data_IF_111988331771
#
_entry.id   IF_111988331771
#
_cell.length_a   1.000
_cell.length_b   1.000
_cell.length_c   1.000
_cell.angle_alpha   90.00
_cell.angle_beta   90.00
_cell.angle_gamma   90.00
#
_symmetry.space_group_name_H-M   'P 1'
#
loop_
_entity.id
_entity.type
_entity.pdbx_description
1 polymer ?
#
# COMPACT_ATOMS: atom_id res chain seq x y z
N UNK A 1 18.81 6.18 7.10
CA UNK A 1 17.16 6.06 7.53
C UNK A 1 16.70 7.45 7.90
N UNK A 2 16.84 7.51 9.12
CA UNK A 2 15.94 9.08 9.24
C UNK A 2 15.86 10.11 8.58
N UNK A 3 17.09 10.82 7.99
CA UNK A 3 17.20 11.79 7.18
C UNK A 3 16.17 11.20 5.96
N UNK A 4 16.68 10.60 4.98
CA UNK A 4 15.58 9.85 3.84
C UNK A 4 14.15 9.69 4.38
N UNK A 5 13.89 9.13 5.87
CA UNK A 5 12.45 8.89 6.06
C UNK A 5 11.70 10.45 6.20
N UNK A 6 12.36 11.69 6.15
CA UNK A 6 12.21 12.86 6.31
C UNK A 6 10.85 13.02 5.32
N UNK A 7 10.31 14.40 5.47
CA UNK A 7 8.94 14.42 4.09
C UNK A 7 9.49 15.11 3.36
N UNK A 8 10.73 16.03 3.49
CA UNK A 8 11.48 16.99 2.57
C UNK A 8 11.78 15.63 1.28
N UNK A 9 12.84 14.48 1.86
CA UNK A 9 13.44 13.75 1.55
C UNK A 9 12.11 12.50 0.47
N UNK A 10 11.49 12.54 0.78
CA UNK A 10 10.37 11.50 0.92
C UNK A 10 9.86 11.85 -1.08
N UNK A 11 9.55 13.71 -0.75
CA UNK A 11 8.74 13.87 -1.68
C UNK A 11 10.11 14.01 -2.68
N UNK A 12 11.30 14.67 -2.93
CA UNK A 12 12.65 13.72 -3.75
C UNK A 12 12.70 13.08 -4.34
N UNK A 13 12.71 11.47 -3.53
CA UNK A 13 13.06 10.29 -3.64
C UNK A 13 12.56 9.06 -2.89
N UNK A 14 11.62 8.54 -4.10
CA UNK A 14 10.65 7.14 -2.96
C UNK A 14 11.94 5.97 -3.26
N UNK A 15 12.45 5.91 -4.09
CA UNK A 15 13.56 5.18 -4.38
C UNK A 15 15.06 5.10 -3.02
N UNK A 16 15.61 6.29 -2.88
CA UNK A 16 16.02 6.46 -1.44
C UNK A 16 15.38 6.30 -0.34
N UNK A 17 14.03 6.36 -0.09
CA UNK A 17 13.25 5.92 0.79
C UNK A 17 13.18 4.79 1.06
N UNK A 18 13.09 3.65 0.22
CA UNK A 18 12.82 2.27 0.39
C UNK A 18 14.65 1.54 0.62
N UNK A 19 15.40 2.19 -0.33
CA UNK A 19 16.54 1.57 0.01
C UNK A 19 17.06 2.14 1.23
N UNK A 20 17.28 3.24 1.76
CA UNK A 20 17.77 3.61 3.34
C UNK A 20 17.05 2.77 4.09
N UNK A 21 15.63 2.50 4.09
CA UNK A 21 14.57 1.96 5.18
C UNK A 21 15.02 0.25 5.47
N UNK A 22 15.40 -0.10 4.19
CA UNK A 22 15.52 -1.54 4.25
C UNK A 22 16.87 -1.89 5.25
N UNK A 23 17.29 -1.04 5.66
CA UNK A 23 19.05 -1.02 6.12
C UNK A 23 18.45 -1.36 7.76
N UNK A 24 16.76 -1.21 8.37
CA UNK A 24 16.50 -1.80 9.30
C UNK A 24 16.81 -3.23 9.53
N UNK A 25 16.94 -3.96 9.27
CA UNK A 25 17.05 -5.19 9.33
C UNK A 25 18.47 -5.39 9.53
N UNK A 26 19.79 -4.79 9.23
CA UNK A 26 21.43 -4.45 9.36
C UNK A 26 21.45 -3.86 10.67
N UNK A 27 20.23 -2.73 11.33
CA UNK A 27 20.71 -2.37 12.25
C UNK A 27 20.26 -2.88 13.31
N UNK A 28 19.25 -3.44 13.76
CA UNK A 28 18.37 -4.64 14.48
C UNK A 28 19.95 -5.89 14.53
N UNK A 29 20.42 -6.41 13.31
CA UNK A 29 21.57 -7.00 13.88
C UNK A 29 22.59 -6.80 15.07
N UNK A 30 23.02 -5.70 14.72
CA UNK A 30 24.14 -4.82 14.82
C UNK A 30 23.70 -4.35 15.85
N UNK A 31 22.50 -3.94 16.87
CA UNK A 31 21.73 -3.88 17.88
C UNK A 31 22.04 -5.41 18.64
N UNK A 32 21.86 -6.31 18.25
CA UNK A 32 21.88 -7.97 19.01
C UNK A 32 23.09 -7.86 19.15
N UNK A 33 24.44 -7.61 18.57
CA UNK A 33 25.46 -7.77 18.21
C UNK A 33 26.39 -6.90 19.44
N UNK A 34 25.39 -5.70 19.46
CA UNK A 34 26.22 -4.83 20.52
C UNK A 34 25.91 -5.34 21.66
N UNK A 35 24.76 -5.82 22.21
CA UNK A 35 24.38 -5.45 23.32
C UNK A 35 25.11 -7.77 23.77
N UNK A 36 25.49 -8.20 23.10
CA UNK A 36 25.91 -10.05 23.10
C UNK A 36 27.39 -9.98 24.03
N UNK A 37 28.26 -8.73 23.74
CA UNK A 37 29.19 -8.71 24.80
C UNK A 37 29.28 -8.54 26.14
N UNK A 38 28.04 -7.93 26.38
CA UNK A 38 27.97 -8.35 27.99
C UNK A 38 28.70 -7.26 29.38
N UNK A 39 29.07 -5.84 28.21
CA UNK A 39 30.18 -5.68 28.98
C UNK A 39 29.35 -4.76 30.54
N UNK A 40 28.20 -4.51 30.46
CA UNK A 40 27.84 -3.78 31.68
C UNK A 40 26.68 -4.70 32.51
N UNK A 41 26.01 -5.35 31.74
CA UNK A 41 24.86 -6.43 32.36
C UNK A 41 24.90 -7.28 30.91
N UNK A 42 24.26 -8.58 31.23
CA UNK A 42 23.74 -9.58 30.28
C UNK A 42 22.62 -8.84 28.81
N UNK A 43 22.71 -9.50 27.83
CA UNK A 43 21.99 -8.94 26.64
C UNK A 43 20.34 -9.38 27.33
N UNK A 44 19.72 -8.30 27.04
CA UNK A 44 18.14 -8.39 27.59
C UNK A 44 17.26 -7.78 26.01
N UNK A 45 18.09 -7.23 25.33
CA UNK A 45 17.59 -6.86 24.22
C UNK A 45 16.14 -8.21 22.93
N UNK A 46 16.77 -9.11 23.23
CA UNK A 46 16.36 -9.92 22.71
C UNK A 46 15.15 -10.47 23.02
N UNK A 47 14.34 -10.23 24.89
CA UNK A 47 13.45 -10.31 25.50
C UNK A 47 12.44 -9.21 24.72
N UNK A 48 13.01 -8.28 24.35
CA UNK A 48 12.11 -6.97 23.98
C UNK A 48 12.01 -7.24 21.93
N UNK A 49 12.93 -8.05 21.57
CA UNK A 49 12.66 -8.01 20.16
C UNK A 49 12.16 -9.15 19.70
N UNK A 50 11.90 -10.30 20.38
CA UNK A 50 11.12 -11.41 19.80
C UNK A 50 9.47 -11.19 19.69
N UNK A 51 8.73 -11.01 20.51
CA UNK A 51 7.35 -10.65 20.61
C UNK A 51 6.90 -10.04 19.39
N UNK A 52 7.58 -8.76 19.43
CA UNK A 52 6.81 -7.70 18.16
C UNK A 52 7.42 -8.05 17.03
N UNK A 53 8.84 -8.57 16.92
CA UNK A 53 9.34 -9.47 15.46
C UNK A 53 8.32 -10.79 15.32
N UNK A 54 8.15 -11.13 16.58
CA UNK A 54 7.25 -12.51 15.32
C UNK A 54 5.95 -12.12 14.99
N UNK A 55 5.25 -11.35 15.87
CA UNK A 55 3.87 -10.30 15.17
C UNK A 55 4.10 -9.73 14.24
N UNK A 56 5.57 -8.50 13.83
CA UNK A 56 5.57 -8.41 12.25
C UNK A 56 6.03 -9.78 11.25
N UNK A 57 6.45 -10.83 11.83
CA UNK A 57 6.99 -12.00 10.85
C UNK A 57 5.72 -12.72 9.99
N UNK A 58 4.28 -12.77 11.47
CA UNK A 58 3.17 -13.40 10.66
C UNK A 58 2.29 -12.67 9.96
N UNK A 59 2.44 -11.05 10.51
CA UNK A 59 1.64 -9.92 9.41
C UNK A 59 2.22 -10.13 8.15
N UNK A 60 3.33 -10.33 7.82
CA UNK A 60 4.58 -10.25 6.99
C UNK A 60 4.00 -11.71 6.19
N UNK A 61 4.14 -12.91 6.65
CA UNK A 61 3.66 -13.77 5.69
C UNK A 61 1.78 -13.91 5.05
N UNK A 62 1.44 -13.45 6.16
CA UNK A 62 -0.18 -12.99 5.81
C UNK A 62 -0.18 -12.13 4.76
N UNK A 63 0.26 -11.04 4.55
CA UNK A 63 -0.06 -9.86 3.90
C UNK A 63 0.78 -10.69 2.47
N UNK A 64 1.92 -11.53 2.12
CA UNK A 64 2.43 -11.93 1.17
C UNK A 64 1.55 -13.19 0.63
N UNK A 65 0.98 -14.14 1.72
CA UNK A 65 -0.01 -14.67 1.20
C UNK A 65 -1.20 -14.23 0.17
N UNK A 66 -1.57 -12.84 0.27
CA UNK A 66 -3.08 -12.22 0.06
C UNK A 66 -2.52 -12.37 -1.50
N UNK A 67 -3.82 -12.72 -2.64
CA UNK A 67 -3.58 -12.24 -3.89
C UNK A 67 -3.53 -11.14 -4.55
N UNK A 68 -2.43 -10.47 -5.50
CA UNK A 68 -2.08 -9.09 -5.68
C UNK A 68 -2.98 -9.48 -7.29
N UNK A 69 -4.39 -8.77 -7.64
CA UNK A 69 -4.46 -8.66 -9.35
C UNK A 69 -4.26 -7.51 -9.89
N UNK A 70 -3.80 -7.43 -11.00
CA UNK A 70 -3.54 -6.89 -12.05
C UNK A 70 -5.35 -6.29 -12.40
N UNK A 71 -5.22 -5.18 -12.38
CA UNK A 71 -6.95 -4.26 -13.10
C UNK A 71 -6.85 -3.41 -14.07
N UNK A 72 -7.59 -3.57 -15.66
CA UNK A 72 -7.07 -2.49 -16.73
C UNK A 72 -8.61 -1.42 -15.76
N UNK A 73 -7.46 -0.35 -15.83
CA UNK A 73 -8.47 1.20 -15.86
C UNK A 73 -9.22 1.89 -17.27
N UNK A 74 -10.13 1.75 -16.75
CA UNK A 74 -11.65 1.76 -18.09
C UNK A 74 -11.72 3.48 -18.31
N UNK A 75 -11.41 4.33 -17.24
CA UNK A 75 -11.39 5.66 -17.14
C UNK A 75 -10.77 6.47 -16.20
N UNK A 76 -9.99 7.11 -16.42
CA UNK A 76 -9.67 8.55 -15.55
C UNK A 76 -9.91 9.63 -15.78
N UNK A 77 -10.51 10.08 -14.87
CA UNK A 77 -11.24 11.62 -14.83
C UNK A 77 -10.26 12.52 -13.98
N UNK A 78 -9.58 13.92 -14.11
CA UNK A 78 -9.34 14.30 -13.66
C UNK A 78 -10.39 15.73 -12.71
N UNK A 79 -10.83 15.63 -11.56
CA UNK A 79 -12.32 16.72 -10.72
C UNK A 79 -11.33 17.66 -10.57
N UNK A 80 -12.35 18.49 -10.70
CA UNK A 80 -11.74 19.99 -9.55
C UNK A 80 -11.81 19.74 -8.34
N UNK A 81 -11.07 20.38 -7.47
CA UNK A 81 -10.59 20.06 -6.04
C UNK A 81 -9.59 19.05 -5.95
N UNK A 82 -8.63 19.23 -6.60
CA UNK A 82 -7.59 17.71 -6.59
C UNK A 82 -7.88 16.74 -6.47
N UNK A 83 -8.86 16.21 -6.76
CA UNK A 83 -9.40 15.01 -7.02
C UNK A 83 -9.08 14.21 -7.90
N UNK A 84 -8.36 13.21 -8.11
CA UNK A 84 -8.67 12.10 -9.35
C UNK A 84 -9.85 10.70 -9.32
N UNK A 85 -10.68 11.03 -10.04
CA UNK A 85 -11.75 9.70 -10.17
C UNK A 85 -11.16 8.61 -11.10
N UNK A 86 -10.49 7.64 -10.83
CA UNK A 86 -10.34 6.06 -11.11
C UNK A 86 -11.45 5.51 -11.57
N UNK A 87 -11.59 4.70 -12.77
CA UNK A 87 -12.63 3.59 -13.12
C UNK A 87 -11.88 2.03 -13.27
N UNK A 88 -12.17 1.07 -12.74
CA UNK A 88 -11.45 0.27 -12.87
C UNK A 88 -12.38 -1.32 -13.83
N UNK A 89 -12.34 -2.02 -14.95
CA UNK A 89 -13.02 -3.12 -14.34
C UNK A 89 -13.31 -4.31 -13.55
N UNK A 90 -14.54 -4.37 -13.20
CA UNK A 90 -14.44 -5.36 -12.47
C UNK A 90 -14.08 -6.81 -13.10
N UNK A 91 -13.47 -7.66 -11.68
CA UNK A 91 -12.63 -8.66 -11.99
C UNK A 91 -13.71 -9.61 -12.13
N UNK A 92 -13.80 -11.17 -12.69
CA UNK A 92 -15.14 -11.73 -12.52
C UNK A 92 -14.70 -12.61 -11.30
N UNK A 93 -16.22 -12.53 -10.55
CA UNK A 93 -16.06 -13.32 -9.25
C UNK A 93 -16.14 -12.42 -7.65
N UNK A 94 -15.49 -10.93 -8.30
CA UNK A 94 -15.43 -9.87 -6.67
C UNK A 94 -16.26 -9.51 -6.61
N UNK A 95 -16.72 -9.98 -5.33
CA UNK A 95 -18.18 -9.33 -4.80
C UNK A 95 -17.50 -8.70 -3.40
N UNK A 96 -18.37 -7.75 -3.45
CA UNK A 96 -18.06 -6.66 -2.37
C UNK A 96 -19.28 -6.03 -1.53
N UNK A 97 -19.40 -5.73 -0.47
CA UNK A 97 -20.09 -4.89 0.39
C UNK A 97 -19.69 -2.81 -0.19
N UNK A 98 -20.72 -2.18 0.45
CA UNK A 98 -20.71 -1.16 0.67
C UNK A 98 -19.49 -0.23 1.69
N UNK A 99 -18.78 0.82 1.48
CA UNK A 99 -18.20 1.36 2.45
C UNK A 99 -16.85 0.22 2.61
N UNK A 100 -16.82 -0.92 1.88
CA UNK A 100 -15.22 -1.48 1.83
C UNK A 100 -14.31 -0.61 1.06
N UNK A 101 -12.63 -1.29 1.28
CA UNK A 101 -12.05 -0.51 0.93
C UNK A 101 -10.70 -1.19 -0.03
N UNK A 102 -10.02 -0.63 -0.72
CA UNK A 102 -9.44 -1.40 -1.54
C UNK A 102 -7.82 -0.88 -1.50
N UNK A 103 -6.62 -2.01 -1.67
CA UNK A 103 -5.27 -1.47 -2.01
C UNK A 103 -5.07 -1.16 -3.33
N UNK A 104 -4.54 -0.06 -3.52
CA UNK A 104 -3.95 0.14 -4.90
C UNK A 104 -2.25 0.81 -5.31
N UNK A 105 -1.81 -0.07 -5.86
CA UNK A 105 -0.85 0.54 -6.30
C UNK A 105 -0.54 0.58 -7.99
N UNK A 106 0.20 1.55 -8.70
CA UNK A 106 0.63 1.93 -9.74
C UNK A 106 2.10 1.94 -9.89
N UNK A 107 2.54 1.08 -11.18
CA UNK A 107 3.27 0.54 -11.19
C UNK A 107 4.41 1.95 -11.99
N UNK A 108 3.23 2.91 -12.91
CA UNK A 108 4.19 3.79 -13.64
C UNK A 108 4.78 4.77 -12.82
N UNK A 109 4.26 4.96 -11.49
CA UNK A 109 4.95 5.68 -10.35
C UNK A 109 6.58 4.69 -9.90
N UNK A 110 6.84 4.18 -10.61
CA UNK A 110 7.98 2.70 -10.36
C UNK A 110 7.81 3.00 -8.56
N UNK A 111 7.05 2.55 -8.41
CA UNK A 111 6.78 1.78 -7.02
C UNK A 111 6.04 0.79 -6.42
N UNK A 112 5.91 -0.04 -5.95
CA UNK A 112 4.95 -1.06 -5.56
C UNK A 112 4.69 -0.90 -4.59
N UNK A 113 4.09 0.19 -3.76
CA UNK A 113 3.83 0.54 -2.80
C UNK A 113 1.91 0.89 -2.93
N UNK A 114 1.13 0.52 -1.88
CA UNK A 114 0.06 0.17 -1.71
C UNK A 114 -0.84 0.47 -0.94
N UNK A 115 -1.66 1.56 -1.35
CA UNK A 115 -2.48 2.78 -0.91
C UNK A 115 -3.77 2.16 -0.46
N UNK A 116 -4.40 2.57 0.72
CA UNK A 116 -6.30 1.84 0.67
C UNK A 116 -6.91 3.05 0.66
N UNK A 117 -7.69 2.92 -0.49
CA UNK A 117 -8.84 4.07 -0.66
C UNK A 117 -10.44 3.11 -0.66
N UNK A 118 -11.48 3.94 -0.08
CA UNK A 118 -12.51 3.29 -0.36
C UNK A 118 -13.40 3.03 -1.50
N UNK A 119 -13.95 2.19 -1.80
CA UNK A 119 -14.93 1.81 -2.83
C UNK A 119 -16.08 2.94 -3.53
N UNK A 120 -16.18 3.39 -3.98
CA UNK A 120 -16.91 5.23 -4.45
C UNK A 120 -18.17 4.50 -5.26
N UNK A 121 -18.20 3.06 -5.84
CA UNK A 121 -19.08 2.03 -6.97
C UNK A 121 -19.95 1.61 -5.64
N UNK A 122 -21.15 1.17 -6.68
CA UNK A 122 -22.30 0.71 -5.66
C UNK A 122 -21.86 -0.87 -6.34
N UNK A 123 -22.41 -1.88 -5.20
CA UNK A 123 -21.86 -3.39 -5.31
C UNK A 123 -22.61 -3.73 -6.63
N UNK A 124 -23.70 -3.33 -7.08
CA UNK A 124 -24.23 -4.04 -8.33
C UNK A 124 -24.26 -3.09 -9.56
N UNK A 125 -22.82 -2.47 -9.27
CA UNK A 125 -22.47 -1.61 -10.79
C UNK A 125 -21.27 -2.79 -11.36
N UNK A 126 -20.96 -2.88 -12.90
CA UNK A 126 -20.28 -3.67 -13.83
C UNK A 126 -18.79 -2.97 -13.45
N UNK A 127 -18.41 -1.86 -13.14
CA UNK A 127 -17.41 -1.13 -12.83
C UNK A 127 -16.80 -1.27 -11.11
N UNK A 128 -15.82 -0.88 -10.88
CA UNK A 128 -15.27 -0.44 -9.58
C UNK A 128 -14.63 1.11 -9.27
N UNK A 129 -15.11 1.49 -9.23
CA UNK A 129 -14.64 3.74 -8.96
C UNK A 129 -13.91 3.83 -7.13
N UNK A 130 -13.11 4.59 -7.61
CA UNK A 130 -12.13 5.53 -6.78
C UNK A 130 -11.96 6.99 -6.72
N UNK A 131 -12.18 7.75 -5.48
CA UNK A 131 -11.99 9.06 -5.61
C UNK A 131 -10.91 9.30 -4.60
N UNK A 132 -9.34 9.55 -5.62
CA UNK A 132 -8.23 9.65 -4.43
C UNK A 132 -7.87 11.45 -4.28
N UNK A 133 -7.74 11.83 -3.49
CA UNK A 133 -7.25 12.97 -2.98
C UNK A 133 -6.00 13.71 -3.09
N UNK A 134 -5.39 14.30 -3.53
CA UNK A 134 -4.01 14.70 -4.22
C UNK A 134 -3.37 15.39 -2.88
N UNK A 135 -3.41 14.41 -1.45
CA UNK A 135 -2.59 15.19 -0.17
C UNK A 135 -1.19 14.94 -0.11
N UNK A 136 -0.95 13.49 -0.62
CA UNK A 136 0.68 13.08 -0.48
C UNK A 136 1.06 13.08 -1.83
N UNK A 137 2.54 12.26 -1.49
CA UNK A 137 3.29 13.16 -2.83
C UNK A 137 3.10 11.71 -3.85
N UNK A 138 2.92 10.73 -3.15
CA UNK A 138 2.33 9.46 -3.61
C UNK A 138 0.92 9.69 -4.66
N UNK A 139 -0.41 10.55 -3.91
CA UNK A 139 -1.51 10.75 -4.73
C UNK A 139 -1.52 11.93 -5.65
N UNK A 140 -0.12 12.74 -5.47
CA UNK A 140 -0.13 13.72 -6.53
C UNK A 140 0.55 13.11 -7.55
N UNK A 141 1.52 12.62 -7.29
CA UNK A 141 2.08 11.90 -8.30
C UNK A 141 1.29 11.03 -9.29
N UNK A 142 0.56 10.07 -8.87
CA UNK A 142 -0.66 9.08 -9.50
C UNK A 142 -1.33 10.18 -9.76
N UNK A 143 -1.63 11.29 -9.80
CA UNK A 143 -2.70 12.37 -10.41
C UNK A 143 -1.86 12.91 -11.41
N UNK A 144 -0.40 12.86 -11.43
CA UNK A 144 0.05 13.67 -12.54
C UNK A 144 0.32 12.49 -13.51
N UNK A 145 0.59 10.91 -13.20
CA UNK A 145 0.83 9.90 -14.14
C UNK A 145 -0.66 10.00 -14.89
N UNK A 146 -1.88 9.92 -14.40
CA UNK A 146 -3.17 10.00 -15.08
C UNK A 146 -3.64 11.14 -16.02
N UNK A 147 -2.29 12.43 -16.11
CA UNK A 147 -2.83 13.85 -16.60
C UNK A 147 -2.80 13.11 -18.13
N UNK A 148 -3.52 14.16 -19.22
CA UNK A 148 -3.90 14.05 -20.33
C UNK A 148 -2.68 13.95 -21.24
N UNK A 149 -1.63 14.38 -21.14
CA UNK A 149 -0.55 14.94 -21.58
C UNK A 149 0.49 13.36 -21.29
N UNK A 150 0.23 13.07 -20.18
CA UNK A 150 1.12 11.29 -20.03
C UNK A 150 0.33 10.53 -20.81
N UNK A 151 -0.82 10.31 -20.69
CA UNK A 151 -1.69 9.28 -21.58
C UNK A 151 -1.69 9.24 -22.66
N UNK A 152 -1.56 10.62 -23.56
CA UNK A 152 -1.19 10.55 -25.33
C UNK A 152 0.21 10.07 -25.47
N UNK A 153 0.96 9.77 -24.87
CA UNK A 153 2.22 9.29 -24.73
C UNK A 153 2.41 8.05 -24.28
N UNK A 154 1.58 7.33 -23.93
CA UNK A 154 1.50 6.23 -23.59
C UNK A 154 0.81 5.21 -24.51
N UNK A 155 -0.30 5.89 -24.73
CA UNK A 155 -1.27 5.51 -25.96
C UNK A 155 -2.89 4.49 -25.04
N UNK A 156 -2.49 4.48 -23.79
CA UNK A 156 -3.05 3.67 -22.78
C UNK A 156 -2.99 3.56 -21.20
N UNK A 157 -3.81 3.65 -20.70
CA UNK A 157 -3.90 3.64 -19.16
C UNK A 157 -2.70 2.88 -18.14
N UNK A 158 -1.81 3.66 -17.56
CA UNK A 158 -1.11 2.57 -16.34
C UNK A 158 -2.28 1.96 -15.60
N UNK A 159 -1.33 0.26 -15.61
CA UNK A 159 -1.67 -0.72 -15.25
C UNK A 159 -2.11 -0.59 -13.43
N UNK A 160 -2.90 -0.78 -13.12
CA UNK A 160 -2.94 -0.79 -11.44
C UNK A 160 -3.36 -2.06 -10.69
N UNK A 161 -2.68 -2.12 -9.62
CA UNK A 161 -2.50 -3.81 -8.97
C UNK A 161 -3.65 -3.08 -7.90
N UNK A 162 -4.58 -3.92 -7.55
CA UNK A 162 -5.69 -4.42 -6.22
C UNK A 162 -4.95 -5.51 -5.64
N UNK A 163 -5.09 -4.92 -4.15
CA UNK A 163 -4.81 -6.17 -3.53
C UNK A 163 -6.08 -5.74 -2.56
N UNK A 164 -6.88 -6.70 -2.76
CA UNK A 164 -8.39 -6.64 -1.94
C UNK A 164 -8.93 -8.02 -2.45
N UNK A 165 -9.92 -8.67 -1.55
CA UNK A 165 -10.67 -9.26 -1.51
C UNK A 165 -10.87 -10.04 0.19
N UNK A 166 -12.01 -9.69 0.79
CA UNK A 166 -12.52 -9.89 2.11
C UNK A 166 -13.28 -11.31 1.52
N UNK A 167 -12.53 -12.32 2.28
CA UNK A 167 -13.05 -13.75 2.42
C UNK A 167 -14.11 -13.55 3.26
N UNK A 168 -15.31 -14.00 2.82
CA UNK A 168 -16.73 -14.66 3.84
C UNK A 168 -16.03 -15.77 4.45
N UNK A 169 -15.32 -15.72 5.40
CA UNK A 169 -15.64 -17.25 6.36
C UNK A 169 -16.54 -16.91 7.03
N UNK A 170 -17.74 -17.96 6.58
CA UNK A 170 -19.07 -18.76 7.41
C UNK A 170 -20.23 -17.81 7.02
N UNK A 171 -21.54 -18.57 7.72
CA UNK A 171 -22.80 -18.76 6.92
C UNK A 171 -23.40 -17.53 8.28
N UNK A 172 -22.73 -16.81 9.16
CA UNK A 172 -23.17 -16.20 10.19
C UNK A 172 -22.88 -14.43 10.12
N UNK A 173 -22.83 -13.96 8.92
CA UNK A 173 -23.29 -12.23 8.74
C UNK A 173 -21.99 -11.34 8.90
N UNK A 174 -21.11 -12.11 9.57
CA UNK A 174 -19.87 -10.75 10.24
C UNK A 174 -18.66 -10.80 9.33
N UNK A 175 -18.62 -10.06 8.82
CA UNK A 175 -17.62 -10.03 7.64
C UNK A 175 -16.54 -8.90 8.23
N UNK A 176 -15.53 -10.11 8.93
CA UNK A 176 -14.19 -9.76 9.11
C UNK A 176 -13.25 -8.84 8.73
N UNK A 177 -13.31 -7.85 7.83
CA UNK A 177 -11.94 -6.95 7.03
C UNK A 177 -10.51 -6.89 8.10
N UNK A 178 -10.16 -8.28 8.42
CA UNK A 178 -8.79 -7.60 8.89
C UNK A 178 -7.70 -6.99 7.70
N UNK A 179 -7.96 -5.67 7.55
CA UNK A 179 -7.27 -5.09 6.98
C UNK A 179 -5.83 -4.24 8.07
N UNK A 180 -5.01 -5.21 8.46
CA UNK A 180 -4.05 -4.64 9.45
C UNK A 180 -2.94 -4.29 8.36
N UNK A 181 -2.08 -2.97 8.54
CA UNK A 181 -1.49 -2.45 7.85
C UNK A 181 -1.38 -1.09 7.73
N UNK A 182 -0.61 -0.18 8.16
CA UNK A 182 -0.22 0.63 8.46
C UNK A 182 -1.01 1.89 7.35
N UNK A 183 -1.96 2.80 7.82
CA UNK A 183 -1.83 4.31 6.65
C UNK A 183 -0.92 5.09 7.53
N UNK A 184 0.26 4.76 6.15
CA UNK A 184 1.30 5.38 6.02
C UNK A 184 0.93 6.70 5.18
N UNK A 185 0.31 7.50 5.65
CA UNK A 185 0.07 8.94 5.44
C UNK A 185 1.50 9.75 5.41
#
# INVERSE_FOLDING_TARGET
MYVFASHYFRRISFRGFWLTHYLYVVVYILTVIHGSFALLQEPRFYIYLIPPGLLFLLDKLISLNRKKVEIPVVNATLLPSEVTYLEFKRPQGFVYRSGQWVRVACLALGTDEYHPFTLTSAPHEETLSLHIRAIGPWTSHLREAYAPNNLEQLGTYPKAWREGGCECVGDGGVCVCVGWGSVYV
#
